data_IF_196957791993
#
_entry.id   IF_196957791993
#
_cell.length_a   1.000
_cell.length_b   1.000
_cell.length_c   1.000
_cell.angle_alpha   90.00
_cell.angle_beta   90.00
_cell.angle_gamma   90.00
#
_symmetry.space_group_name_H-M   'P 1'
#
loop_
_entity.id
_entity.type
_entity.pdbx_description
1 polymer ?
#
# COMPACT_ATOMS: atom_id res chain seq x y z
N UNK A 1 -11.10 -1.83 31.30
CA UNK A 1 -10.27 -2.51 29.96
C UNK A 1 -11.02 -1.82 28.28
N UNK A 2 -10.81 -1.38 27.90
CA UNK A 2 -11.33 -0.83 26.62
C UNK A 2 -10.54 -1.41 25.75
N UNK A 3 -11.10 -1.96 24.63
CA UNK A 3 -10.48 -2.48 23.59
C UNK A 3 -9.64 -1.91 22.71
N UNK A 4 -8.39 -1.74 22.51
CA UNK A 4 -7.63 -0.92 21.37
C UNK A 4 -8.04 -1.63 20.41
N UNK A 5 -8.76 -1.70 19.50
CA UNK A 5 -9.27 -1.77 18.13
C UNK A 5 -10.25 -1.13 17.47
N UNK A 6 -10.29 0.21 17.66
CA UNK A 6 -10.73 1.20 17.37
C UNK A 6 -10.40 2.87 17.15
N UNK A 7 -9.10 2.71 16.61
CA UNK A 7 -8.14 3.85 16.64
C UNK A 7 -8.46 4.61 14.95
N UNK A 8 -9.47 4.76 15.03
CA UNK A 8 -9.89 5.75 13.48
C UNK A 8 -8.90 6.38 12.67
N UNK A 9 -8.37 6.05 11.41
CA UNK A 9 -7.26 6.71 10.99
C UNK A 9 -7.93 8.54 10.84
N UNK A 10 -6.91 8.90 11.46
CA UNK A 10 -7.07 10.56 11.97
C UNK A 10 -7.28 11.12 10.58
N UNK A 11 -8.36 11.85 10.77
CA UNK A 11 -9.06 12.83 9.26
C UNK A 11 -8.58 13.01 8.74
N UNK A 12 -8.10 12.68 6.91
CA UNK A 12 -7.64 13.68 6.04
C UNK A 12 -7.86 14.63 5.89
N UNK A 13 -7.18 15.71 6.65
CA UNK A 13 -7.27 17.16 6.57
C UNK A 13 -5.67 17.60 6.98
N UNK A 14 -4.99 17.71 5.65
CA UNK A 14 -3.74 18.05 5.54
C UNK A 14 -2.77 17.52 4.50
N UNK A 15 -2.32 18.67 3.81
CA UNK A 15 -2.04 18.02 2.20
C UNK A 15 -0.42 17.29 2.67
N UNK A 16 -0.94 16.17 2.31
CA UNK A 16 0.49 15.29 2.37
C UNK A 16 1.49 15.41 1.14
N UNK A 17 2.81 15.65 1.13
CA UNK A 17 3.79 16.27 -0.19
C UNK A 17 3.40 15.01 -0.69
N UNK A 18 3.25 14.89 -2.15
CA UNK A 18 2.51 14.19 -2.66
C UNK A 18 3.48 13.02 -3.50
N UNK A 19 3.16 11.66 -2.91
CA UNK A 19 3.68 10.63 -3.55
C UNK A 19 3.20 10.22 -4.71
N UNK A 20 3.74 9.62 -5.53
CA UNK A 20 3.75 9.58 -6.70
C UNK A 20 2.02 8.66 -7.33
N UNK A 21 1.08 9.88 -8.10
CA UNK A 21 -0.10 9.67 -8.59
C UNK A 21 -0.05 8.62 -9.77
N UNK A 22 0.35 8.64 -10.66
CA UNK A 22 0.70 7.97 -11.60
C UNK A 22 0.03 6.56 -11.63
N UNK A 23 -0.97 5.80 -12.32
CA UNK A 23 -1.80 4.90 -12.34
C UNK A 23 -0.71 3.67 -12.77
N UNK A 24 -0.84 2.28 -12.82
CA UNK A 24 0.30 1.57 -13.20
C UNK A 24 0.28 1.43 -14.74
N UNK A 25 0.93 1.82 -15.62
CA UNK A 25 1.28 1.41 -16.64
C UNK A 25 2.25 1.01 -17.38
N UNK A 26 2.27 0.09 -18.58
CA UNK A 26 3.17 -0.48 -19.07
C UNK A 26 2.93 -1.20 -19.99
N UNK A 27 3.61 -1.75 -20.84
CA UNK A 27 4.17 -2.50 -22.32
C UNK A 27 3.07 -3.58 -22.28
N UNK A 28 2.73 -4.24 -21.30
CA UNK A 28 2.15 -5.30 -20.57
C UNK A 28 1.36 -5.70 -19.19
N UNK A 29 0.33 -5.41 -19.56
CA UNK A 29 -0.93 -5.36 -18.32
C UNK A 29 -1.76 -7.03 -18.22
N UNK A 30 -1.74 -7.21 -17.29
CA UNK A 30 -2.62 -8.64 -16.92
C UNK A 30 -4.04 -8.14 -16.27
N UNK A 31 -5.15 -8.63 -16.28
CA UNK A 31 -6.24 -8.81 -15.35
C UNK A 31 -6.45 -9.69 -14.87
N UNK A 32 -6.30 -9.94 -13.50
CA UNK A 32 -6.33 -10.94 -12.32
C UNK A 32 -7.33 -11.36 -11.48
N UNK A 33 -8.85 -12.36 -12.03
CA UNK A 33 -10.14 -12.22 -11.76
C UNK A 33 -10.21 -12.98 -9.85
N UNK A 34 -11.08 -11.81 -9.55
CA UNK A 34 -11.21 -12.24 -8.02
C UNK A 34 -9.72 -12.08 -7.53
N UNK A 35 -8.45 -11.35 -7.98
CA UNK A 35 -7.35 -11.18 -6.94
C UNK A 35 -7.30 -10.30 -6.10
N UNK A 36 -8.09 -9.39 -5.65
CA UNK A 36 -8.00 -8.68 -4.64
C UNK A 36 -8.30 -9.11 -3.07
N UNK A 37 -9.21 -10.29 -3.25
CA UNK A 37 -9.23 -11.01 -1.72
C UNK A 37 -7.98 -11.42 -1.54
N UNK A 38 -7.48 -11.68 -2.36
CA UNK A 38 -6.56 -13.08 -2.09
C UNK A 38 -5.42 -11.80 -1.84
N UNK A 39 -4.68 -10.96 -2.43
CA UNK A 39 -3.78 -9.55 -2.30
C UNK A 39 -4.15 -8.75 -0.47
N UNK A 40 -5.76 -8.92 0.00
CA UNK A 40 -6.15 -8.72 1.12
C UNK A 40 -5.70 -9.51 1.99
N UNK A 41 -5.88 -10.55 1.64
CA UNK A 41 -5.81 -12.19 3.08
C UNK A 41 -4.28 -11.91 2.96
N UNK A 42 -3.64 -11.76 2.20
CA UNK A 42 -1.95 -11.87 2.69
C UNK A 42 -1.83 -10.51 3.33
N UNK A 43 -1.82 -9.32 2.93
CA UNK A 43 -1.77 -8.08 3.30
C UNK A 43 -1.83 -8.37 4.79
N UNK A 44 -3.20 -9.06 5.15
CA UNK A 44 -3.84 -9.01 6.36
C UNK A 44 -2.92 -10.33 7.09
N UNK A 45 -2.20 -10.90 7.06
CA UNK A 45 -1.39 -12.03 7.31
C UNK A 45 0.22 -11.59 7.65
N UNK A 46 0.24 -9.93 7.07
CA UNK A 46 1.30 -9.59 7.36
C UNK A 46 1.31 -8.21 8.32
N UNK A 47 -0.10 -7.87 8.67
CA UNK A 47 -0.25 -6.75 9.41
C UNK A 47 0.31 -7.16 10.97
N UNK A 48 0.51 -7.73 12.06
CA UNK A 48 1.55 -8.03 12.83
C UNK A 48 2.58 -7.87 13.33
N UNK A 49 3.47 -8.29 12.10
CA UNK A 49 4.97 -8.44 11.96
C UNK A 49 5.11 -7.02 11.63
N UNK A 50 4.35 -5.86 10.62
CA UNK A 50 4.58 -4.33 10.41
C UNK A 50 3.82 -3.67 11.57
N UNK A 51 2.98 -4.08 12.31
CA UNK A 51 2.73 -3.21 13.60
C UNK A 51 3.77 -4.16 14.65
N UNK A 52 4.38 -4.56 14.61
CA UNK A 52 5.51 -4.94 15.98
C UNK A 52 6.61 -3.82 15.55
N UNK A 53 7.06 -3.63 14.06
CA UNK A 53 7.96 -3.27 13.39
C UNK A 53 7.96 -1.52 14.17
N UNK A 54 6.85 -0.79 13.55
CA UNK A 54 6.43 0.30 13.32
C UNK A 54 6.31 0.82 14.79
N UNK A 55 6.42 -0.43 15.77
CA UNK A 55 6.00 -0.01 17.61
C UNK A 55 7.55 0.40 17.76
N UNK A 56 8.44 -0.37 17.64
CA UNK A 56 9.83 -0.70 17.69
C UNK A 56 10.96 1.06 17.33
N UNK A 57 10.45 1.01 15.97
CA UNK A 57 10.26 2.46 15.28
C UNK A 57 10.08 3.80 15.79
N UNK A 58 8.64 3.90 16.31
CA UNK A 58 7.80 4.70 16.89
C UNK A 58 8.87 5.77 17.31
N UNK A 59 9.65 5.85 18.26
CA UNK A 59 10.36 6.85 19.03
C UNK A 59 11.23 7.45 18.10
N UNK A 60 11.27 7.34 17.18
CA UNK A 60 12.86 7.65 16.19
C UNK A 60 11.38 8.48 15.02
N UNK A 61 10.04 9.20 15.43
CA UNK A 61 9.42 10.24 14.59
C UNK A 61 8.79 9.30 13.33
N UNK A 62 9.58 7.83 12.87
CA UNK A 62 9.33 7.05 11.49
C UNK A 62 7.83 6.33 11.71
N UNK A 63 7.20 5.94 10.88
CA UNK A 63 6.24 5.41 9.79
C UNK A 63 6.94 4.89 9.14
N UNK A 64 6.86 3.34 8.85
CA UNK A 64 6.66 2.59 7.97
C UNK A 64 4.75 2.28 7.02
N UNK A 65 4.69 2.92 6.00
CA UNK A 65 3.44 2.88 5.57
C UNK A 65 3.40 1.40 4.51
N UNK A 66 2.35 0.46 4.38
CA UNK A 66 2.56 -1.32 3.98
C UNK A 66 1.94 -0.29 2.31
N UNK A 67 0.68 0.15 1.91
CA UNK A 67 0.34 0.40 1.14
C UNK A 67 0.08 2.01 1.22
N UNK A 68 0.43 2.20 -0.03
CA UNK A 68 -0.57 3.39 -0.97
C UNK A 68 -1.94 3.70 -1.42
N UNK A 69 -2.90 4.04 -1.10
CA UNK A 69 -4.07 3.94 -2.04
C UNK A 69 -4.23 5.74 -2.29
N UNK A 70 -4.45 5.80 -4.11
CA UNK A 70 -4.99 6.72 -4.54
C UNK A 70 -6.48 6.58 -4.86
N UNK A 71 -7.09 7.33 -4.55
CA UNK A 71 -8.96 6.64 -4.91
C UNK A 71 -8.90 8.05 -6.16
N UNK A 72 -9.77 6.99 -7.31
CA UNK A 72 -9.86 7.76 -9.01
C UNK A 72 -11.15 7.34 -9.36
N UNK A 73 -12.14 8.99 -9.93
CA UNK A 73 -13.24 8.82 -10.39
C UNK A 73 -12.89 8.84 -12.19
N UNK A 74 -13.23 8.25 -12.79
CA UNK A 74 -13.33 8.01 -14.31
C UNK A 74 -14.68 8.85 -14.68
N UNK A 75 -14.42 9.18 -15.84
CA UNK A 75 -15.37 10.62 -16.25
C UNK A 75 -16.66 9.81 -16.78
N UNK A 76 -16.98 8.58 -16.62
CA UNK A 76 -18.05 7.26 -16.47
C UNK A 76 -18.74 7.45 -15.08
N UNK A 77 -17.94 7.59 -14.37
CA UNK A 77 -18.36 7.78 -12.81
C UNK A 77 -18.26 6.55 -12.08
N UNK A 78 -17.35 5.80 -12.92
CA UNK A 78 -16.71 4.34 -11.84
C UNK A 78 -15.62 4.93 -10.69
N UNK A 79 -15.43 4.44 -10.09
CA UNK A 79 -14.00 4.28 -8.64
C UNK A 79 -13.33 3.40 -9.03
N UNK A 80 -12.02 4.05 -9.67
CA UNK A 80 -10.84 3.10 -9.55
C UNK A 80 -9.63 3.10 -8.26
N UNK A 81 -9.12 2.27 -7.79
CA UNK A 81 -8.34 2.35 -6.59
C UNK A 81 -6.93 1.55 -7.39
N UNK A 82 -6.11 2.88 -7.36
CA UNK A 82 -4.83 2.61 -7.35
C UNK A 82 -3.56 1.87 -5.95
N UNK A 83 -3.09 0.86 -6.08
CA UNK A 83 -2.82 0.29 -4.58
C UNK A 83 -1.62 0.31 -5.02
N UNK A 84 -0.61 0.95 -4.32
CA UNK A 84 1.21 0.97 -4.41
C UNK A 84 1.42 0.15 -3.49
N UNK A 85 2.33 -0.78 -3.03
CA UNK A 85 2.66 -1.33 -2.09
C UNK A 85 4.42 -1.61 -2.01
N UNK A 86 5.06 -1.04 -1.14
CA UNK A 86 6.38 -1.10 -1.28
C UNK A 86 6.63 -0.15 0.18
N UNK A 87 8.42 0.26 0.63
CA UNK A 87 8.41 0.67 1.76
C UNK A 87 8.72 2.29 2.01
N UNK A 88 7.05 2.70 2.27
CA UNK A 88 6.97 4.35 1.87
C UNK A 88 7.52 4.53 3.01
N UNK A 89 8.05 5.58 3.39
CA UNK A 89 8.71 5.67 4.59
C UNK A 89 8.02 7.65 4.82
N UNK A 90 7.27 7.71 6.19
CA UNK A 90 7.02 8.95 6.21
C UNK A 90 7.21 9.41 7.58
N UNK A 91 7.68 10.63 7.91
CA UNK A 91 7.58 11.22 9.09
C UNK A 91 6.54 12.02 9.65
N UNK A 92 6.52 11.46 11.18
CA UNK A 92 5.49 12.02 12.22
C UNK A 92 6.01 13.64 12.16
N UNK A 93 5.31 14.72 12.03
CA UNK A 93 5.58 15.93 12.55
C UNK A 93 4.40 15.99 13.68
N UNK A 94 5.02 17.29 14.35
CA UNK A 94 3.74 17.89 15.37
C UNK A 94 3.68 17.72 16.31
N UNK A 95 2.94 17.70 17.13
CA UNK A 95 2.59 17.57 18.35
C UNK A 95 1.12 17.42 18.72
N UNK A 96 -0.32 16.86 19.73
CA UNK A 96 -0.68 16.71 19.59
C UNK A 96 -2.30 16.48 18.33
N UNK A 97 -3.19 17.40 18.59
CA UNK A 97 -3.61 17.30 17.39
C UNK A 97 -3.21 18.32 15.99
N UNK A 98 -2.25 18.37 16.03
CA UNK A 98 -1.22 18.89 14.73
C UNK A 98 -0.57 18.17 14.11
N UNK A 99 -0.39 16.80 14.68
CA UNK A 99 0.44 15.74 13.68
C UNK A 99 0.05 15.72 12.63
N UNK A 100 0.91 15.78 11.61
CA UNK A 100 0.79 15.28 9.95
C UNK A 100 2.17 14.40 10.01
N UNK A 101 1.73 13.75 8.68
CA UNK A 101 2.68 12.55 8.46
C UNK A 101 3.33 13.48 6.82
N UNK A 102 4.44 13.24 6.72
CA UNK A 102 5.37 13.71 5.99
C UNK A 102 6.12 12.68 4.85
N UNK A 103 5.42 12.63 3.99
CA UNK A 103 6.45 11.72 3.09
C UNK A 103 7.68 11.72 2.66
N UNK A 104 8.74 10.55 2.84
CA UNK A 104 10.75 10.82 2.85
C UNK A 104 11.10 9.99 1.88
N UNK A 105 10.15 9.19 1.72
CA UNK A 105 10.95 8.42 0.31
C UNK A 105 10.16 7.01 0.54
N UNK A 106 11.53 6.19 -0.55
CA UNK A 106 11.61 4.28 -0.29
C UNK A 106 12.52 3.93 0.22
N UNK A 107 13.07 4.73 -0.18
CA UNK A 107 14.75 4.28 0.54
C UNK A 107 14.52 4.38 2.52
N UNK A 108 14.88 3.26 3.30
CA UNK A 108 14.92 2.97 4.20
C UNK A 108 16.04 4.49 5.13
N UNK A 109 15.45 5.19 5.83
CA UNK A 109 16.22 5.97 6.82
C UNK A 109 17.18 5.33 7.13
N UNK A 110 18.68 5.74 7.11
CA UNK A 110 19.69 4.94 7.48
C UNK A 110 19.86 4.55 8.85
N UNK A 111 19.07 5.32 10.06
CA UNK A 111 18.86 4.78 11.45
C UNK A 111 18.30 4.38 11.93
N UNK A 112 17.15 3.90 10.72
CA UNK A 112 16.63 2.63 11.34
C UNK A 112 16.60 0.87 11.21
N UNK A 113 16.17 0.17 11.95
CA UNK A 113 16.52 -1.50 11.61
C UNK A 113 16.01 -1.47 10.62
N UNK A 114 16.64 -2.46 9.91
CA UNK A 114 15.93 -3.27 8.42
C UNK A 114 14.18 -3.76 8.56
N UNK A 115 13.17 -3.11 7.71
CA UNK A 115 12.34 -3.33 8.10
C UNK A 115 11.72 -4.95 7.28
N UNK A 116 10.84 -5.48 8.16
CA UNK A 116 10.75 -7.02 7.27
C UNK A 116 10.54 -6.94 5.69
N UNK A 117 10.49 -8.13 5.42
CA UNK A 117 10.20 -8.15 3.63
C UNK A 117 8.68 -8.46 3.85
N UNK A 118 8.14 -8.21 2.91
CA UNK A 118 6.24 -8.29 2.63
C UNK A 118 6.39 -9.33 1.27
N UNK A 119 7.34 -9.00 0.42
CA UNK A 119 6.62 -9.71 -0.96
C UNK A 119 6.17 -8.96 -1.84
N UNK A 120 5.63 -7.75 -1.18
CA UNK A 120 5.09 -7.18 -2.06
C UNK A 120 5.40 -5.51 -2.29
N UNK A 121 6.97 -5.88 -2.18
CA UNK A 121 8.01 -4.29 -2.51
C UNK A 121 7.76 -4.17 -4.23
N UNK A 122 7.13 -2.88 -4.39
CA UNK A 122 7.15 -2.20 -5.73
C UNK A 122 6.64 -2.89 -6.45
N UNK A 123 5.22 -3.41 -5.97
CA UNK A 123 4.10 -4.15 -6.68
C UNK A 123 3.00 -2.42 -6.66
N UNK A 124 2.72 -2.65 -7.79
CA UNK A 124 1.33 -1.44 -8.18
C UNK A 124 0.49 -2.23 -9.13
N UNK A 125 -1.30 -1.93 -8.18
CA UNK A 125 -2.12 -2.68 -9.29
C UNK A 125 -3.71 -1.24 -9.09
N UNK A 126 -4.36 -1.60 -9.90
CA UNK A 126 -5.59 -1.24 -9.64
C UNK A 126 -6.48 -2.22 -9.87
N UNK A 127 -7.40 -2.01 -8.95
CA UNK A 127 -8.42 -2.44 -8.73
C UNK A 127 -9.74 -1.88 -9.04
N UNK A 128 -10.80 -3.17 -9.75
CA UNK A 128 -11.96 -2.95 -10.23
C UNK A 128 -12.72 -3.99 -9.79
N UNK A 129 -13.20 -3.72 -8.94
CA UNK A 129 -14.27 -4.40 -8.15
C UNK A 129 -13.44 -5.57 -7.19
N UNK A 130 -13.27 -7.05 -7.51
CA UNK A 130 -12.41 -7.64 -6.90
C UNK A 130 -11.26 -8.13 -7.84
N UNK A 131 -11.66 -7.63 -8.85
CA UNK A 131 -10.72 -7.79 -9.83
C UNK A 131 -8.99 -6.92 -10.04
N UNK A 132 -7.92 -7.19 -9.77
CA UNK A 132 -6.90 -6.60 -9.66
C UNK A 132 -6.66 -6.43 -11.49
N UNK A 133 -5.82 -5.51 -11.47
CA UNK A 133 -4.86 -5.50 -12.93
C UNK A 133 -3.75 -4.29 -12.50
N UNK A 134 -2.90 -5.77 -13.15
CA UNK A 134 -1.37 -5.96 -12.96
C UNK A 134 -0.11 -5.33 -14.18
N UNK A 135 0.70 -4.72 -13.88
CA UNK A 135 1.81 -4.71 -15.05
C UNK A 135 2.62 -5.65 -14.86
N UNK A 136 3.03 -6.47 -16.21
CA UNK A 136 3.84 -7.68 -15.51
C UNK A 136 4.88 -8.32 -15.02
N UNK A 137 5.99 -6.76 -14.74
CA UNK A 137 7.01 -6.87 -13.95
C UNK A 137 5.97 -7.34 -12.14
N UNK A 138 5.01 -7.00 -11.65
CA UNK A 138 4.18 -6.68 -10.65
C UNK A 138 3.48 -7.74 -10.68
N UNK A 139 2.85 -8.06 -11.29
CA UNK A 139 2.73 -9.85 -11.56
C UNK A 139 3.58 -10.76 -11.72
N UNK A 140 4.67 -10.90 -11.96
CA UNK A 140 5.26 -11.59 -11.59
C UNK A 140 5.78 -11.52 -10.15
N UNK A 141 5.56 -10.46 -9.25
CA UNK A 141 6.23 -10.61 -8.33
C UNK A 141 5.17 -11.25 -6.71
N UNK A 142 4.19 -11.25 -7.39
CA UNK A 142 3.54 -11.63 -6.76
C UNK A 142 2.50 -13.07 -7.34
N UNK A 143 3.00 -13.46 -7.94
CA UNK A 143 2.29 -14.21 -8.88
C UNK A 143 2.02 -16.03 -8.05
N UNK A 144 2.64 -16.35 -7.04
CA UNK A 144 2.59 -17.06 -6.14
C UNK A 144 1.67 -16.80 -5.36
N UNK A 145 1.10 -15.31 -4.89
CA UNK A 145 -0.05 -15.28 -4.23
C UNK A 145 -1.12 -15.24 -4.95
N UNK A 146 -1.07 -14.99 -6.46
CA UNK A 146 -2.27 -15.22 -7.22
C UNK A 146 -2.64 -16.83 -7.89
N UNK A 147 -1.74 -17.55 -6.89
CA UNK A 147 -1.81 -19.13 -7.73
C UNK A 147 -3.28 -19.33 -7.99
N UNK A 148 -3.23 -20.06 -9.02
CA UNK A 148 -4.74 -21.10 -9.29
C UNK A 148 -6.04 -19.44 -10.13
N UNK A 149 -5.79 -18.82 -9.96
CA UNK A 149 -6.79 -17.99 -10.08
C UNK A 149 -6.74 -17.80 -11.70
N UNK A 150 -8.02 -17.25 -12.33
CA UNK A 150 -7.61 -17.00 -14.04
C UNK A 150 -7.21 -15.52 -13.92
N UNK A 151 -6.26 -15.88 -15.05
CA UNK A 151 -5.63 -14.21 -15.55
C UNK A 151 -5.82 -14.36 -16.87
N UNK A 152 -6.09 -13.16 -17.58
CA UNK A 152 -6.00 -12.55 -18.92
C UNK A 152 -4.96 -11.60 -19.29
N UNK A 153 -3.86 -11.37 -19.97
CA UNK A 153 -3.22 -10.20 -20.73
C UNK A 153 -4.64 -9.44 -21.75
N UNK A 154 -3.95 -7.72 -21.31
CA UNK A 154 -4.78 -7.07 -21.51
C UNK A 154 -4.17 -6.33 -22.58
N UNK A 155 -4.79 -6.79 -23.70
CA UNK A 155 -4.08 -5.92 -25.29
C UNK A 155 -4.00 -5.05 -25.55
#
# INVERSE_FOLDING_TARGET
>A
MKDACDEKSPNAQGYDKEEPTEPPSGDCMVIVYNGYDRIKDYLDSLKPMLYRYNTIIRPTGYYLKPVHKVYYKTPDGRSRIYEYYGRYWWRIEGRGSRRRLVYVGKDKPASLPEPPTTGLEDVKLIIEGNNVILDCPSYKRIEHILSGLHVEALK
#
